data_IF_244052020928
#
_entry.id   IF_244052020928
#
_cell.length_a   1.000
_cell.length_b   1.000
_cell.length_c   1.000
_cell.angle_alpha   90.00
_cell.angle_beta   90.00
_cell.angle_gamma   90.00
#
_symmetry.space_group_name_H-M   'P 1'
#
loop_
_entity.id
_entity.type
_entity.pdbx_description
1 polymer ?
#
# COMPACT_ATOMS: atom_id res chain seq x y z
N UNK A 1 -1.62 16.76 -2.16
CA UNK A 1 -2.52 15.74 -1.94
C UNK A 1 -3.11 15.77 -3.10
N UNK A 2 -3.28 13.90 -3.87
CA UNK A 2 -4.17 13.90 -5.21
C UNK A 2 -3.89 15.17 -6.06
N UNK A 3 -2.42 15.90 -6.52
CA UNK A 3 -2.63 16.95 -7.76
C UNK A 3 -2.74 16.48 -9.39
N UNK A 4 -2.89 15.72 -9.26
CA UNK A 4 -3.13 15.35 -10.66
C UNK A 4 -4.48 13.95 -10.61
N UNK A 5 -5.64 13.73 -9.76
CA UNK A 5 -6.62 12.72 -9.53
C UNK A 5 -7.66 13.51 -10.52
N UNK A 6 -8.10 14.51 -11.05
CA UNK A 6 -8.79 15.12 -12.03
C UNK A 6 -7.91 15.33 -13.50
N UNK A 7 -7.00 15.26 -14.38
CA UNK A 7 -6.18 15.23 -14.72
C UNK A 7 -6.48 13.75 -15.77
N UNK A 8 -6.48 14.03 -16.97
CA UNK A 8 -6.65 13.09 -17.97
C UNK A 8 -4.90 12.52 -18.22
N UNK A 9 -4.83 10.97 -18.76
CA UNK A 9 -3.61 10.00 -18.62
C UNK A 9 -1.92 11.38 -18.74
N UNK A 10 -2.89 11.51 -20.23
CA UNK A 10 -1.49 12.40 -21.04
C UNK A 10 -1.31 13.71 -19.96
N UNK A 11 -1.97 14.42 -19.56
CA UNK A 11 -1.84 15.78 -18.44
C UNK A 11 -1.21 15.06 -17.44
N UNK A 12 -1.23 14.16 -16.66
CA UNK A 12 -0.98 13.53 -15.64
C UNK A 12 0.68 13.01 -15.84
N UNK A 13 1.43 12.65 -16.80
CA UNK A 13 2.10 12.14 -16.98
C UNK A 13 3.11 13.37 -16.93
N UNK A 14 3.20 14.87 -17.78
CA UNK A 14 3.66 16.06 -18.19
C UNK A 14 3.83 16.21 -16.44
N UNK A 15 2.64 16.46 -16.06
CA UNK A 15 3.02 17.13 -14.35
C UNK A 15 4.06 16.25 -13.37
N UNK A 16 3.65 14.83 -13.67
CA UNK A 16 4.70 14.31 -13.21
C UNK A 16 6.39 14.51 -13.57
N UNK A 17 6.21 14.52 -15.00
CA UNK A 17 7.99 15.09 -14.92
C UNK A 17 8.32 16.18 -14.62
N UNK A 18 7.47 17.27 -14.51
CA UNK A 18 7.55 18.52 -14.01
C UNK A 18 7.72 18.51 -12.48
N UNK A 19 7.11 17.42 -12.20
CA UNK A 19 7.45 17.46 -10.49
C UNK A 19 9.10 16.67 -10.36
N UNK A 20 9.80 16.36 -11.12
CA UNK A 20 10.66 15.42 -11.29
C UNK A 20 11.92 16.35 -11.63
N UNK A 21 11.39 16.82 -12.71
CA UNK A 21 12.77 18.55 -13.00
C UNK A 21 13.02 19.27 -11.57
N UNK A 22 11.71 19.52 -11.51
CA UNK A 22 11.74 20.48 -9.88
C UNK A 22 12.64 19.66 -8.62
N UNK A 23 12.22 18.54 -9.06
CA UNK A 23 12.87 17.40 -7.98
C UNK A 23 14.91 17.93 -7.75
N UNK A 24 14.77 17.64 -9.26
CA UNK A 24 16.03 17.90 -9.33
C UNK A 24 16.60 18.99 -9.46
N UNK A 25 16.32 20.46 -10.01
CA UNK A 25 16.67 21.24 -10.09
C UNK A 25 16.59 22.26 -8.56
N UNK A 26 16.02 21.87 -7.80
CA UNK A 26 15.93 22.25 -6.66
C UNK A 26 16.42 21.34 -5.20
N UNK A 27 16.31 20.41 -5.30
CA UNK A 27 17.07 19.60 -4.20
C UNK A 27 15.79 18.86 -3.42
N UNK A 28 14.16 19.28 -3.75
CA UNK A 28 12.95 18.93 -3.25
C UNK A 28 12.78 17.59 -2.68
N UNK A 29 12.14 17.52 -1.59
CA UNK A 29 11.72 16.22 -0.80
C UNK A 29 10.06 16.43 -1.37
N UNK A 30 9.16 15.26 -1.64
CA UNK A 30 8.09 15.49 -1.61
C UNK A 30 7.64 14.42 -1.03
N UNK A 31 6.45 14.76 -0.56
CA UNK A 31 5.07 13.80 0.38
C UNK A 31 3.81 14.09 -0.95
N UNK A 32 4.06 12.58 -1.52
CA UNK A 32 3.78 12.99 -2.48
C UNK A 32 1.66 11.73 -2.11
N UNK A 33 0.35 12.17 -2.00
CA UNK A 33 -0.85 11.32 -1.46
C UNK A 33 -1.65 10.93 -2.81
N UNK A 34 -1.79 9.98 -3.59
CA UNK A 34 -2.55 9.08 -4.27
C UNK A 34 -2.94 8.42 -4.21
N UNK A 35 -4.16 7.83 -4.81
CA UNK A 35 -5.13 6.71 -5.33
C UNK A 35 -4.82 5.56 -6.31
N UNK A 36 -3.40 6.50 -7.21
CA UNK A 36 -3.52 6.20 -8.30
C UNK A 36 -1.94 5.28 -8.57
N UNK A 37 -1.79 3.91 -8.00
CA UNK A 37 -1.11 2.95 -7.63
C UNK A 37 0.39 3.29 -9.20
N UNK A 38 0.07 3.41 -10.38
CA UNK A 38 0.74 3.39 -11.47
C UNK A 38 1.51 4.45 -11.11
N UNK A 39 1.10 5.67 -10.60
CA UNK A 39 1.52 6.87 -10.55
C UNK A 39 2.99 7.01 -9.93
N UNK A 40 1.89 6.16 -8.56
CA UNK A 40 2.73 6.04 -7.30
C UNK A 40 4.12 5.26 -7.16
N UNK A 41 4.22 4.16 -8.35
CA UNK A 41 5.08 3.69 -8.50
C UNK A 41 6.62 4.48 -9.47
N UNK A 42 5.79 5.05 -10.50
CA UNK A 42 6.66 6.07 -11.05
C UNK A 42 7.33 6.94 -10.42
N UNK A 43 6.33 7.88 -9.07
CA UNK A 43 7.00 9.16 -8.99
C UNK A 43 7.91 9.18 -7.50
N UNK A 44 7.54 7.46 -6.74
CA UNK A 44 8.19 7.65 -5.21
C UNK A 44 9.21 6.73 -5.25
N UNK A 45 9.87 7.06 -4.37
CA UNK A 45 11.13 6.10 -3.83
C UNK A 45 11.18 5.31 -2.71
N UNK A 46 9.98 5.58 -1.75
CA UNK A 46 9.23 5.13 -1.17
C UNK A 46 8.08 5.16 -1.07
N UNK A 47 7.18 3.78 -0.53
CA UNK A 47 5.38 4.15 -0.66
C UNK A 47 5.22 3.48 0.61
N UNK A 48 4.59 4.22 1.19
CA UNK A 48 3.54 3.96 2.32
C UNK A 48 1.58 3.60 1.87
N UNK A 49 1.69 2.58 2.43
CA UNK A 49 0.11 1.68 2.23
C UNK A 49 -0.53 2.13 3.84
N UNK A 50 -1.66 2.86 3.03
CA UNK A 50 -2.55 3.74 4.29
C UNK A 50 -4.21 2.91 4.60
N UNK A 51 -4.75 2.25 5.17
CA UNK A 51 -6.22 1.67 5.31
C UNK A 51 -6.74 1.78 6.55
N UNK A 52 -7.77 3.40 6.61
CA UNK A 52 -8.98 3.48 7.16
C UNK A 52 -8.19 4.32 7.88
N UNK A 53 -6.92 5.31 7.87
CA UNK A 53 -6.30 5.98 8.76
C UNK A 53 -5.52 5.35 9.17
N UNK A 54 -4.76 4.17 9.13
CA UNK A 54 -3.48 3.01 9.50
C UNK A 54 -2.08 2.77 8.37
N UNK A 55 -1.41 3.10 9.23
CA UNK A 55 -0.33 2.36 7.86
C UNK A 55 -0.33 1.38 8.04
N UNK A 56 -0.18 0.51 7.07
CA UNK A 56 -0.02 -0.88 7.04
C UNK A 56 1.21 -1.61 6.83
N UNK A 57 1.51 -0.85 5.45
CA UNK A 57 2.91 -1.26 5.03
C UNK A 57 3.83 0.26 4.51
N UNK A 58 5.46 -0.19 5.24
CA UNK A 58 5.99 1.09 4.54
C UNK A 58 7.50 0.58 3.88
N UNK A 59 7.97 0.72 2.43
CA UNK A 59 9.05 0.18 2.14
C UNK A 59 9.05 1.14 0.85
N UNK A 60 11.23 0.26 0.41
CA UNK A 60 11.16 1.36 -1.16
C UNK A 60 10.47 0.60 -1.97
N UNK A 61 10.09 1.43 -3.45
CA UNK A 61 8.89 0.69 -4.42
C UNK A 61 9.05 -0.02 -4.39
N UNK A 62 10.13 -0.79 -5.39
CA UNK A 62 10.26 -2.10 -5.92
C UNK A 62 10.62 -2.88 -5.38
N UNK A 63 11.14 -2.99 -3.66
CA UNK A 63 10.23 -4.06 -2.37
C UNK A 63 9.24 -4.17 -2.67
N UNK A 64 8.20 -3.42 -2.09
CA UNK A 64 6.80 -2.64 -2.08
C UNK A 64 6.10 -3.93 -3.48
N UNK A 65 6.82 -3.51 -4.50
CA UNK A 65 5.64 -3.87 -5.70
C UNK A 65 5.92 -5.58 -5.98
N UNK A 66 7.52 -5.80 -5.39
CA UNK A 66 7.96 -7.46 -6.15
C UNK A 66 7.61 -8.19 -4.86
N UNK A 67 7.49 -8.00 -4.01
CA UNK A 67 7.63 -8.90 -2.47
C UNK A 67 6.59 -7.92 -1.42
N UNK A 68 5.30 -7.66 -1.93
CA UNK A 68 4.28 -7.17 -0.31
C UNK A 68 4.24 -7.48 0.80
N UNK A 69 4.61 -7.39 2.18
CA UNK A 69 4.14 -8.05 3.17
C UNK A 69 2.67 -7.93 3.60
N UNK A 70 1.88 -7.02 3.88
CA UNK A 70 0.73 -7.24 3.92
C UNK A 70 -0.29 -7.33 3.03
N UNK A 71 -1.28 -8.39 3.88
CA UNK A 71 -2.43 -8.88 3.11
C UNK A 71 -3.21 -7.79 1.99
N UNK A 72 -3.09 -6.42 2.76
CA UNK A 72 -4.20 -5.86 2.14
C UNK A 72 -3.17 -5.05 0.76
N UNK A 73 -1.89 -4.95 0.98
CA UNK A 73 -1.02 -4.35 0.23
C UNK A 73 -1.16 -5.41 -1.05
N UNK A 74 -1.15 -6.76 -0.32
CA UNK A 74 -1.30 -7.64 -1.79
C UNK A 74 -2.18 -7.82 -2.45
N UNK A 75 -3.28 -7.97 -2.05
CA UNK A 75 -5.22 -7.16 -2.96
C UNK A 75 -4.74 -6.35 -3.71
N UNK A 76 -4.35 -4.91 -2.97
CA UNK A 76 -4.22 -3.98 -3.59
C UNK A 76 -3.47 -3.88 -4.73
N UNK A 77 -2.14 -4.51 -4.79
CA UNK A 77 -1.06 -4.72 -5.88
C UNK A 77 -2.02 -5.82 -6.73
N UNK A 78 -2.92 -6.55 -6.15
CA UNK A 78 -3.39 -7.78 -7.55
C UNK A 78 -4.07 -7.39 -8.00
N UNK A 79 -5.01 -5.89 -7.98
CA UNK A 79 -5.98 -5.31 -8.45
C UNK A 79 -5.54 -4.51 -9.93
N UNK A 80 -4.11 -4.26 -9.99
CA UNK A 80 -3.14 -3.24 -11.07
C UNK A 80 -3.61 -4.53 -12.19
N UNK A 81 -3.75 -4.13 -13.64
CA UNK A 81 -4.04 -4.75 -14.65
C UNK A 81 -2.07 -4.93 -14.91
N UNK A 82 -2.17 -6.17 -15.22
CA UNK A 82 -0.59 -6.66 -16.00
C UNK A 82 -0.64 -6.17 -17.51
N UNK A 83 0.23 -5.31 -18.12
CA UNK A 83 0.65 -5.31 -19.50
C UNK A 83 0.88 -6.22 -19.85
N UNK A 84 1.50 -7.60 -19.61
CA UNK A 84 1.63 -8.92 -19.83
C UNK A 84 0.49 -9.18 -20.17
N UNK A 85 0.09 -9.87 -21.09
CA UNK A 85 -1.35 -10.72 -21.26
C UNK A 85 -0.58 -12.43 -20.86
N UNK A 86 0.51 -12.53 -21.04
CA UNK A 86 0.93 -13.71 -20.13
C UNK A 86 1.16 -14.15 -18.57
N UNK A 87 1.34 -12.71 -18.24
CA UNK A 87 1.14 -12.28 -16.75
C UNK A 87 0.26 -12.82 -16.11
N UNK A 88 -0.63 -13.90 -16.07
CA UNK A 88 -2.10 -14.09 -14.78
C UNK A 88 -1.72 -14.08 -14.02
N UNK A 89 -1.83 -12.75 -12.87
CA UNK A 89 -1.95 -12.38 -11.94
C UNK A 89 -3.22 -13.11 -11.13
N UNK A 90 -3.48 -13.84 -10.42
CA UNK A 90 -4.89 -13.89 -9.64
C UNK A 90 -5.20 -13.22 -9.26
N UNK A 91 -6.03 -12.05 -9.48
CA UNK A 91 -6.28 -11.46 -8.42
C UNK A 91 -7.16 -11.85 -7.34
N UNK A 92 -6.66 -10.95 -5.86
CA UNK A 92 -7.13 -11.40 -4.78
C UNK A 92 -8.73 -11.03 -4.50
N UNK A 93 -9.67 -11.50 -4.63
CA UNK A 93 -10.57 -11.52 -4.01
C UNK A 93 -11.01 -10.64 -2.72
N UNK A 94 -11.41 -9.49 -2.32
CA UNK A 94 -12.04 -9.64 -0.73
C UNK A 94 -13.18 -9.81 -0.55
N UNK A 95 -13.58 -10.87 0.21
CA UNK A 95 -14.58 -11.18 0.22
C UNK A 95 -15.27 -10.53 2.08
N UNK A 96 -16.58 -10.11 2.03
CA UNK A 96 -16.66 -8.70 3.43
C UNK A 96 -17.53 -7.89 3.01
N UNK A 97 -18.12 -6.86 4.09
CA UNK A 97 -18.19 -5.60 4.14
C UNK A 97 -16.95 -4.51 4.53
N UNK A 98 -16.96 -3.22 3.91
CA UNK A 98 -15.45 -2.45 4.33
C UNK A 98 -16.01 -1.66 5.56
N UNK A 99 -15.36 -1.70 6.55
CA UNK A 99 -15.53 -1.44 8.16
C UNK A 99 -15.96 0.45 7.97
N UNK A 100 -16.93 0.84 8.43
CA UNK A 100 -17.14 2.31 8.74
C UNK A 100 -15.72 2.92 9.41
N UNK A 101 -15.32 4.15 8.77
CA UNK A 101 -14.53 4.60 9.38
C UNK A 101 -14.51 5.60 10.14
N UNK A 102 -15.74 5.93 10.53
CA UNK A 102 -16.56 6.77 11.70
C UNK A 102 -16.10 6.13 12.84
N UNK A 103 -16.64 4.05 12.95
CA UNK A 103 -16.37 3.50 14.06
C UNK A 103 -15.52 2.19 13.62
N UNK A 104 -14.32 2.29 13.14
CA UNK A 104 -13.51 1.13 12.95
C UNK A 104 -13.32 0.45 13.94
N UNK A 105 -13.65 -0.78 13.57
CA UNK A 105 -13.57 -2.28 14.59
C UNK A 105 -12.36 -2.31 15.06
N UNK A 106 -11.99 -2.62 16.30
CA UNK A 106 -11.26 -2.87 17.29
C UNK A 106 -10.11 -3.44 16.59
N UNK A 107 -9.02 -3.46 17.14
CA UNK A 107 -7.53 -4.58 16.68
C UNK A 107 -7.27 -3.96 15.26
N UNK A 108 -6.94 -4.73 14.40
CA UNK A 108 -6.90 -4.00 12.64
C UNK A 108 -7.39 -4.15 11.80
N UNK A 109 -7.28 -3.08 11.70
CA UNK A 109 -8.99 -2.26 10.89
C UNK A 109 -9.01 -3.33 9.03
N UNK A 110 -8.20 -3.95 9.14
CA UNK A 110 -8.11 -4.89 7.76
C UNK A 110 -8.41 -6.34 8.23
N UNK A 111 -8.51 -6.63 8.69
CA UNK A 111 -9.32 -7.80 9.69
C UNK A 111 -10.77 -8.63 9.38
N UNK A 112 -11.87 -7.43 9.28
CA UNK A 112 -12.99 -8.11 8.51
C UNK A 112 -12.78 -8.76 6.72
N UNK A 113 -11.75 -8.24 6.09
CA UNK A 113 -11.30 -8.48 5.00
C UNK A 113 -10.74 -9.13 4.99
N UNK A 114 -9.47 -9.82 5.69
CA UNK A 114 -8.31 -10.20 5.60
C UNK A 114 -8.16 -11.80 5.21
N UNK A 115 -7.95 -12.69 4.22
CA UNK A 115 -8.51 -13.72 3.62
C UNK A 115 -7.31 -14.60 5.28
N UNK A 116 -6.13 -14.03 5.73
CA UNK A 116 -5.34 -14.38 6.62
C UNK A 116 -5.94 -14.00 8.08
N UNK A 117 -7.01 -13.45 8.49
CA UNK A 117 -6.81 -12.59 9.86
C UNK A 117 -6.32 -13.69 10.67
N UNK A 118 -5.65 -13.85 11.84
CA UNK A 118 -5.78 -14.59 13.23
C UNK A 118 -6.54 -14.09 14.12
N UNK A 119 -7.29 -14.70 14.75
CA UNK A 119 -8.06 -13.98 15.77
C UNK A 119 -7.61 -12.77 16.70
N UNK A 120 -6.17 -12.95 17.12
CA UNK A 120 -5.42 -11.44 17.65
C UNK A 120 -5.62 -10.14 16.73
N UNK A 121 -5.92 -10.48 15.51
CA UNK A 121 -6.08 -9.20 14.67
C UNK A 121 -7.73 -8.49 15.00
N UNK A 122 -8.75 -9.44 15.46
CA UNK A 122 -9.91 -8.76 15.78
C UNK A 122 -10.03 -7.94 17.21
N UNK A 123 -8.64 -7.99 18.18
CA UNK A 123 -8.86 -7.71 19.34
C UNK A 123 -7.45 -6.73 19.32
N UNK A 124 -6.16 -6.80 19.00
CA UNK A 124 -5.71 -6.23 19.03
C UNK A 124 -4.95 -5.39 17.39
N UNK A 125 -4.37 -3.70 17.55
CA UNK A 125 -3.98 -3.03 16.36
C UNK A 125 -2.28 -3.94 16.31
N UNK A 126 -2.41 -4.21 15.98
CA UNK A 126 -0.82 -4.70 14.92
C UNK A 126 0.29 -3.39 14.96
N UNK A 127 1.20 -3.39 16.06
CA UNK A 127 2.48 -2.72 15.50
C UNK A 127 3.06 -2.65 14.31
N UNK A 128 3.31 -1.28 14.04
CA UNK A 128 4.35 -1.53 12.62
C UNK A 128 5.91 -1.76 12.90
N UNK A 129 6.12 -2.98 12.60
CA UNK A 129 7.64 -3.54 13.10
C UNK A 129 8.36 -3.56 11.50
N UNK A 130 9.80 -3.69 11.81
CA UNK A 130 10.53 -3.35 10.64
C UNK A 130 10.62 -4.82 10.68
N UNK A 131 9.72 -5.88 9.36
CA UNK A 131 9.81 -7.28 9.01
C UNK A 131 10.81 -7.41 8.09
N UNK A 132 11.97 -6.41 7.86
CA UNK A 132 13.11 -6.95 6.76
C UNK A 132 13.31 -5.58 6.56
N UNK A 133 14.69 -5.47 6.17
CA UNK A 133 15.55 -4.17 5.76
C UNK A 133 14.63 -3.39 5.12
N UNK A 134 14.82 -2.08 5.80
CA UNK A 134 13.67 -0.38 5.11
C UNK A 134 12.21 -0.99 4.62
N UNK A 135 11.87 -2.47 5.45
CA UNK A 135 10.24 -3.10 5.28
C UNK A 135 9.76 -2.80 6.55
N UNK A 136 8.85 -1.75 6.34
CA UNK A 136 7.86 -1.92 7.68
C UNK A 136 6.37 -2.05 7.71
N UNK A 137 5.96 -2.91 8.54
CA UNK A 137 4.20 -4.12 8.18
C UNK A 137 3.82 -3.91 9.73
N UNK A 138 2.67 -3.37 9.34
CA UNK A 138 1.90 -3.52 10.50
C UNK A 138 0.47 -4.99 10.08
N UNK A 139 1.22 -6.08 10.98
CA UNK A 139 0.56 -7.34 10.47
C UNK A 139 1.02 -8.09 11.31
N UNK A 140 0.22 -9.04 12.35
CA UNK A 140 0.62 -9.46 13.18
C UNK A 140 1.18 -11.03 12.46
N UNK A 141 0.95 -11.22 11.52
CA UNK A 141 2.22 -12.24 10.92
C UNK A 141 3.77 -12.05 10.60
N UNK A 142 3.70 -11.06 10.67
CA UNK A 142 5.37 -9.87 11.15
C UNK A 142 6.20 -9.59 12.58
N UNK A 143 4.74 -9.65 13.47
CA UNK A 143 5.17 -9.66 14.86
C UNK A 143 6.28 -10.51 15.38
N UNK A 144 6.74 -11.08 16.19
CA UNK A 144 7.62 -12.04 17.04
C UNK A 144 6.38 -12.92 18.05
N UNK A 145 5.22 -12.55 17.99
CA UNK A 145 4.40 -12.93 18.80
C UNK A 145 3.70 -13.77 17.55
N UNK A 146 3.80 -14.36 16.21
CA UNK A 146 2.52 -14.45 15.51
C UNK A 146 3.74 -15.25 14.34
N UNK A 147 5.37 -15.71 14.64
CA UNK A 147 6.02 -16.43 13.91
C UNK A 147 5.45 -18.46 14.33
N UNK A 148 4.75 -18.86 13.43
CA UNK A 148 4.78 -19.77 13.44
C UNK A 148 4.54 -20.08 11.67
N UNK A 149 5.00 -20.41 11.25
CA UNK A 149 5.00 -20.91 9.80
C UNK A 149 4.64 -21.85 9.73
#
# INVERSE_FOLDING_TARGET
DEPISALDVSIQAQVVNMFEDLQDQYGLTYLFIAHGLNVVKHVSDRVGVMYLGKMMEIAPKNALYADPLSPYTQALLSAIPSVDPAAKKERIILEGDVPSPIDPPPGCRFAPLCPCALDICRCVTPPLVEAAPRKRVACHRHTETGGSR
#
